data_IF_882577084204
#
_entry.id   IF_882577084204
#
_cell.length_a   1.000
_cell.length_b   1.000
_cell.length_c   1.000
_cell.angle_alpha   90.00
_cell.angle_beta   90.00
_cell.angle_gamma   90.00
#
_symmetry.space_group_name_H-M   'P 1'
#
loop_
_entity.id
_entity.type
_entity.pdbx_description
1 polymer ?
#
# COMPACT_ATOMS: atom_id res chain seq x y z
N UNK A 1 26.27 56.17 39.35
CA UNK A 1 26.59 54.58 38.60
C UNK A 1 25.45 54.26 37.47
N UNK A 2 25.97 54.06 36.10
CA UNK A 2 24.57 54.48 34.91
C UNK A 2 24.82 52.70 34.83
N UNK A 3 23.22 52.31 34.54
CA UNK A 3 22.48 50.84 34.61
C UNK A 3 23.75 50.15 32.93
N UNK A 4 23.85 49.33 33.06
CA UNK A 4 24.29 48.06 31.98
C UNK A 4 23.37 48.37 30.84
N UNK A 5 24.10 48.89 30.00
CA UNK A 5 23.22 48.26 28.46
C UNK A 5 23.28 47.01 27.97
N UNK A 6 21.87 46.38 28.32
CA UNK A 6 21.29 45.34 27.95
C UNK A 6 21.90 45.18 26.10
N UNK A 7 22.79 44.36 25.69
CA UNK A 7 22.95 43.95 24.18
C UNK A 7 21.33 42.79 24.34
N UNK A 8 20.90 43.78 23.03
CA UNK A 8 19.84 42.51 22.19
C UNK A 8 20.44 41.71 21.61
N UNK A 9 21.00 40.50 22.07
CA UNK A 9 21.42 39.95 21.26
C UNK A 9 20.30 39.55 19.87
N UNK A 10 20.94 39.73 18.33
CA UNK A 10 19.91 39.53 17.29
C UNK A 10 20.08 37.82 17.54
N UNK A 11 18.60 37.25 17.50
CA UNK A 11 18.50 35.86 17.37
C UNK A 11 18.83 35.95 15.52
N UNK A 12 19.84 35.21 14.99
CA UNK A 12 20.06 34.88 13.68
C UNK A 12 18.70 34.28 13.01
N UNK A 13 17.65 34.53 12.25
CA UNK A 13 16.56 34.57 11.44
C UNK A 13 17.72 33.34 10.69
N UNK A 14 16.99 32.19 10.69
CA UNK A 14 17.66 31.31 9.64
C UNK A 14 16.46 31.09 8.22
N UNK A 15 17.02 30.59 7.62
CA UNK A 15 15.76 30.59 6.23
C UNK A 15 15.19 28.55 6.28
N UNK A 16 14.20 28.68 5.89
CA UNK A 16 13.88 27.46 6.64
C UNK A 16 14.72 26.28 5.91
N UNK A 17 14.82 26.31 4.86
CA UNK A 17 16.32 25.93 4.05
C UNK A 17 17.44 25.33 4.82
N UNK A 18 18.02 26.56 5.17
CA UNK A 18 19.35 26.63 6.13
C UNK A 18 19.30 25.76 7.76
N UNK A 19 18.08 25.61 8.39
CA UNK A 19 17.95 24.97 8.84
C UNK A 19 18.01 23.44 9.16
N UNK A 20 17.81 22.36 7.49
CA UNK A 20 18.05 21.27 7.59
C UNK A 20 19.41 21.00 7.06
N UNK A 21 20.34 22.19 6.85
CA UNK A 21 21.94 21.60 6.79
C UNK A 21 22.92 22.01 8.20
N UNK A 22 22.03 22.28 9.13
CA UNK A 22 22.39 22.13 10.75
C UNK A 22 22.91 20.83 10.88
N UNK A 23 24.12 20.97 11.51
CA UNK A 23 24.89 19.47 11.66
C UNK A 23 23.88 18.10 12.71
N UNK A 24 22.82 18.89 13.26
CA UNK A 24 22.32 18.28 14.70
C UNK A 24 21.04 17.68 13.78
N UNK A 25 20.64 18.50 13.08
CA UNK A 25 18.92 18.74 11.91
C UNK A 25 19.89 16.79 11.17
N UNK A 26 20.59 17.03 10.13
CA UNK A 26 21.45 15.73 9.48
C UNK A 26 21.97 14.83 10.54
N UNK A 27 22.52 15.17 11.38
CA UNK A 27 22.68 13.61 12.04
C UNK A 27 21.26 13.16 12.86
N UNK A 28 20.19 13.79 12.66
CA UNK A 28 18.70 13.41 13.81
C UNK A 28 18.06 12.83 12.44
N UNK A 29 18.01 13.43 11.14
CA UNK A 29 17.64 12.59 9.75
C UNK A 29 18.09 11.52 10.03
N UNK A 30 19.85 10.89 9.89
CA UNK A 30 20.25 9.90 9.78
C UNK A 30 20.17 8.82 10.96
N UNK A 31 19.85 9.55 12.07
CA UNK A 31 19.38 8.62 12.78
C UNK A 31 17.87 7.79 12.79
N UNK A 32 17.11 8.61 12.14
CA UNK A 32 16.05 8.45 11.61
C UNK A 32 15.86 7.86 10.42
N UNK A 33 16.30 7.59 9.04
CA UNK A 33 16.79 6.82 8.30
C UNK A 33 17.05 5.56 9.14
N UNK A 34 17.83 5.29 10.01
CA UNK A 34 18.78 4.11 10.03
C UNK A 34 17.78 3.54 11.01
N UNK A 35 16.91 4.10 12.25
CA UNK A 35 16.14 3.66 12.53
C UNK A 35 14.67 2.84 11.63
N UNK A 36 14.89 3.27 11.02
CA UNK A 36 13.38 3.46 9.60
C UNK A 36 13.54 1.99 8.87
N UNK A 37 15.33 1.82 8.37
CA UNK A 37 15.92 0.49 7.79
C UNK A 37 15.73 -0.68 8.70
N UNK A 38 16.28 -0.20 10.11
CA UNK A 38 16.06 -1.75 10.61
C UNK A 38 14.60 -2.20 11.15
N UNK A 39 13.56 -0.71 11.17
CA UNK A 39 12.48 -1.76 11.52
C UNK A 39 11.78 -1.98 9.85
N UNK A 40 12.06 -1.48 8.62
CA UNK A 40 11.85 -2.08 7.40
C UNK A 40 12.05 -3.54 7.41
N UNK A 41 13.54 -3.24 7.98
CA UNK A 41 14.21 -5.13 7.69
C UNK A 41 13.48 -6.05 8.68
N UNK A 42 12.95 -5.82 9.86
CA UNK A 42 12.46 -6.59 10.80
C UNK A 42 11.29 -6.87 10.42
N UNK A 43 10.15 -5.74 9.49
CA UNK A 43 9.13 -6.36 9.23
C UNK A 43 8.88 -7.12 7.76
N UNK A 44 9.89 -6.83 7.15
CA UNK A 44 10.31 -8.07 5.87
C UNK A 44 11.16 -9.16 6.51
N UNK A 45 11.63 -9.49 7.56
CA UNK A 45 11.94 -10.54 8.01
C UNK A 45 10.71 -11.58 8.35
N UNK A 46 9.54 -10.66 9.20
CA UNK A 46 8.73 -11.52 9.58
C UNK A 46 7.62 -11.69 8.52
N UNK A 47 7.22 -10.66 7.54
CA UNK A 47 6.29 -11.45 6.80
C UNK A 47 6.98 -11.81 5.43
N UNK A 48 8.44 -11.75 5.34
CA UNK A 48 8.73 -13.17 3.99
C UNK A 48 9.64 -14.28 4.73
N UNK A 49 10.07 -14.57 5.52
CA UNK A 49 10.04 -15.82 6.56
C UNK A 49 9.44 -17.22 7.04
N UNK A 50 8.22 -16.26 6.99
CA UNK A 50 6.79 -17.21 7.57
C UNK A 50 6.51 -18.53 6.11
N UNK A 51 6.65 -19.57 6.57
CA UNK A 51 7.11 -21.02 5.49
C UNK A 51 5.51 -20.86 5.23
N UNK A 52 4.65 -20.00 5.06
CA UNK A 52 3.29 -19.52 4.62
C UNK A 52 3.13 -20.26 3.13
N UNK A 53 2.40 -20.55 2.54
CA UNK A 53 1.97 -20.67 1.24
C UNK A 53 1.58 -18.75 0.83
N UNK A 54 2.28 -17.90 1.91
CA UNK A 54 1.70 -16.52 1.42
C UNK A 54 2.50 -15.66 1.45
N UNK A 55 3.84 -16.19 0.90
CA UNK A 55 4.88 -15.19 1.11
C UNK A 55 5.10 -14.98 -0.29
N UNK A 56 5.78 -13.41 -0.62
CA UNK A 56 6.20 -12.95 -2.16
C UNK A 56 7.22 -14.31 -2.49
N UNK A 57 7.28 -14.08 -4.03
CA UNK A 57 7.97 -14.97 -4.49
C UNK A 57 8.92 -14.42 -5.41
N UNK A 58 9.03 -12.93 -5.50
CA UNK A 58 10.10 -12.81 -6.41
C UNK A 58 10.56 -11.26 -5.92
N UNK A 59 11.73 -11.07 -5.92
CA UNK A 59 12.50 -9.51 -5.45
C UNK A 59 11.61 -8.48 -5.88
N UNK A 60 10.84 -8.02 -6.68
CA UNK A 60 9.37 -7.39 -6.95
C UNK A 60 8.22 -7.54 -6.28
N UNK A 61 7.85 -8.65 -5.75
CA UNK A 61 7.00 -8.39 -5.14
C UNK A 61 7.52 -7.98 -3.95
N UNK A 62 8.67 -7.95 -3.17
CA UNK A 62 9.34 -7.98 -1.85
C UNK A 62 9.63 -6.32 -1.69
N UNK A 63 9.92 -5.85 -3.24
CA UNK A 63 10.10 -4.15 -3.13
C UNK A 63 8.71 -3.45 -2.91
N UNK A 64 7.23 -4.33 -4.05
CA UNK A 64 6.39 -3.90 -3.76
C UNK A 64 5.39 -3.71 -1.81
N UNK A 65 5.99 -4.83 -1.70
CA UNK A 65 5.04 -4.99 -0.52
C UNK A 65 6.22 -3.81 0.88
N UNK A 66 7.31 -3.95 0.68
CA UNK A 66 8.21 -2.87 1.98
C UNK A 66 7.46 -1.21 1.19
N UNK A 67 6.77 -0.85 0.47
CA UNK A 67 6.73 0.17 -0.47
C UNK A 67 4.93 0.37 0.35
N UNK A 68 4.55 -0.89 0.35
CA UNK A 68 3.37 -0.68 1.06
C UNK A 68 3.14 -0.64 2.50
N UNK A 69 4.11 -0.85 3.12
CA UNK A 69 4.23 -1.00 4.47
C UNK A 69 4.67 0.27 4.68
N UNK A 70 5.18 0.86 4.33
CA UNK A 70 6.12 2.35 4.20
C UNK A 70 4.72 3.25 4.06
N UNK A 71 4.26 3.18 2.87
CA UNK A 71 3.02 4.00 2.36
C UNK A 71 2.10 4.14 3.19
N UNK A 72 1.64 2.76 3.64
CA UNK A 72 0.87 3.05 4.89
C UNK A 72 0.80 3.02 6.61
N UNK A 73 2.26 3.06 6.81
CA UNK A 73 2.42 4.15 7.98
C UNK A 73 3.32 5.59 7.83
N UNK A 74 3.27 6.01 6.59
CA UNK A 74 3.15 6.94 6.55
C UNK A 74 1.83 8.06 6.68
N UNK A 75 0.95 7.34 6.10
CA UNK A 75 -0.63 7.33 5.92
C UNK A 75 -1.03 7.63 7.68
N UNK A 76 -0.80 6.29 8.09
CA UNK A 76 -1.40 6.18 9.73
C UNK A 76 -0.65 7.51 10.29
N UNK A 77 0.50 8.04 10.38
CA UNK A 77 0.93 9.05 11.06
C UNK A 77 0.59 10.43 10.60
N UNK A 78 -0.23 10.28 9.59
CA UNK A 78 -1.00 11.86 8.90
C UNK A 78 -2.70 11.55 10.18
N UNK A 79 -2.72 10.45 10.51
CA UNK A 79 -4.08 10.40 10.79
C UNK A 79 -5.25 9.73 9.84
N UNK A 80 -4.76 9.25 8.80
CA UNK A 80 -5.16 8.71 7.75
C UNK A 80 -5.09 7.55 7.35
N UNK A 81 -4.80 6.54 7.99
CA UNK A 81 -4.76 5.18 7.92
C UNK A 81 -5.23 4.62 7.00
N UNK A 82 -4.90 3.62 5.80
CA UNK A 82 -5.54 3.18 4.80
C UNK A 82 -6.95 2.27 5.44
N UNK A 83 -6.74 1.45 6.71
CA UNK A 83 -7.14 0.36 6.83
C UNK A 83 -7.17 -0.64 5.94
N UNK A 84 -6.76 -0.76 4.87
CA UNK A 84 -6.02 -1.78 3.76
C UNK A 84 -4.68 -3.00 4.28
N UNK A 85 -5.08 -4.32 4.07
CA UNK A 85 -4.39 -4.96 3.81
C UNK A 85 -4.00 -5.74 2.77
N UNK A 86 -2.30 -6.08 2.31
CA UNK A 86 -1.88 -6.39 1.36
C UNK A 86 -1.88 -7.79 1.83
N UNK A 87 -2.35 -9.05 0.90
CA UNK A 87 -2.39 -10.22 1.00
C UNK A 87 -1.42 -11.06 -0.40
N UNK A 88 -0.28 -11.61 0.38
CA UNK A 88 0.90 -12.23 -1.36
C UNK A 88 0.24 -13.54 -1.50
N UNK A 89 0.28 -13.92 -2.76
CA UNK A 89 0.31 -15.02 -3.26
C UNK A 89 -1.28 -15.90 -3.34
N UNK A 90 -2.19 -14.93 -3.16
CA UNK A 90 -3.72 -14.93 -2.95
C UNK A 90 -4.29 -15.94 -3.98
N UNK A 91 -5.22 -17.24 -3.80
CA UNK A 91 -5.75 -17.85 -4.49
C UNK A 91 -7.11 -18.08 -4.76
N UNK A 92 -7.18 -17.35 -6.33
CA UNK A 92 -9.09 -17.13 -6.75
C UNK A 92 -9.78 -17.84 -7.21
N UNK A 93 -11.12 -17.84 -7.86
CA UNK A 93 -11.50 -18.67 -8.83
C UNK A 93 -12.23 -17.18 -9.93
N UNK A 94 -11.73 -17.71 -10.82
CA UNK A 94 -12.11 -16.58 -12.19
C UNK A 94 -13.32 -17.30 -12.55
N UNK A 95 -13.89 -16.63 -13.67
CA UNK A 95 -15.23 -16.80 -14.47
C UNK A 95 -14.91 -17.99 -15.46
N UNK A 96 -13.99 -18.53 -15.51
CA UNK A 96 -13.82 -19.45 -16.31
C UNK A 96 -14.04 -21.00 -15.63
N UNK A 97 -13.93 -20.34 -14.20
CA UNK A 97 -13.46 -21.64 -13.37
C UNK A 97 -12.53 -22.26 -13.44
N UNK A 98 -11.43 -21.36 -13.63
CA UNK A 98 -9.96 -21.84 -13.27
C UNK A 98 -9.58 -20.99 -11.74
N UNK A 99 -8.89 -21.79 -11.16
CA UNK A 99 -8.29 -20.95 -9.76
C UNK A 99 -6.79 -20.49 -10.90
N UNK A 100 -6.94 -19.24 -10.32
CA UNK A 100 -5.32 -18.41 -10.44
C UNK A 100 -4.60 -17.98 -9.22
N UNK A 101 -3.48 -17.54 -8.69
CA UNK A 101 -2.65 -17.02 -8.02
C UNK A 101 -2.51 -15.57 -7.90
N UNK A 102 -3.06 -14.79 -7.58
CA UNK A 102 -2.75 -13.36 -7.64
C UNK A 102 -1.14 -12.98 -6.74
N UNK A 103 -0.24 -11.82 -7.67
CA UNK A 103 0.75 -11.32 -6.52
C UNK A 103 0.56 -11.19 -5.50
N UNK A 104 -0.65 -10.57 -5.59
CA UNK A 104 -1.11 -9.67 -4.29
C UNK A 104 -2.56 -9.62 -4.11
N UNK A 105 -3.53 -9.56 -3.33
CA UNK A 105 -4.80 -9.26 -3.22
C UNK A 105 -5.05 -7.72 -2.10
N UNK A 106 -5.85 -6.95 -2.08
CA UNK A 106 -5.94 -6.02 -1.20
C UNK A 106 -7.32 -5.93 -0.45
N UNK A 107 -7.30 -6.08 0.94
CA UNK A 107 -8.57 -6.43 1.58
C UNK A 107 -8.89 -5.76 1.99
N UNK A 108 -9.91 -5.16 3.20
CA UNK A 108 -10.16 -4.32 4.22
C UNK A 108 -9.38 -5.14 5.65
N UNK A 109 -8.71 -4.24 6.21
CA UNK A 109 -7.80 -4.72 7.43
C UNK A 109 -9.50 -5.20 8.51
N UNK A 110 -9.94 -4.73 8.60
CA UNK A 110 -11.43 -4.89 9.38
C UNK A 110 -12.00 -6.50 8.90
N UNK A 111 -11.96 -7.17 9.60
CA UNK A 111 -12.69 -8.44 8.82
C UNK A 111 -14.00 -8.34 9.11
N UNK A 112 -14.58 -8.00 10.37
CA UNK A 112 -16.14 -8.16 10.88
C UNK A 112 -16.84 -6.79 9.59
N UNK A 113 -15.97 -5.77 9.97
CA UNK A 113 -16.78 -4.65 9.21
C UNK A 113 -16.91 -4.90 7.72
N UNK A 114 -15.98 -5.99 7.16
CA UNK A 114 -15.88 -6.17 5.68
C UNK A 114 -17.18 -7.62 5.68
N UNK A 115 -17.42 -8.50 6.68
CA UNK A 115 -18.10 -9.33 6.13
C UNK A 115 -19.77 -9.21 6.28
N UNK A 116 -19.91 -7.85 7.93
CA UNK A 116 -20.79 -7.35 7.78
C UNK A 116 -21.39 -6.67 6.79
N UNK A 117 -20.92 -5.90 5.99
CA UNK A 117 -20.92 -4.82 4.74
C UNK A 117 -21.39 -5.93 3.42
N UNK A 118 -20.51 -6.98 3.40
CA UNK A 118 -20.88 -8.36 2.48
C UNK A 118 -22.36 -9.15 2.71
N UNK A 119 -22.95 -9.37 3.95
CA UNK A 119 -23.92 -9.95 3.97
C UNK A 119 -25.11 -8.81 3.65
N UNK A 120 -24.42 -7.59 4.07
CA UNK A 120 -25.79 -6.39 3.58
C UNK A 120 -25.54 -6.19 1.90
N UNK A 121 -25.07 -6.56 1.16
CA UNK A 121 -24.69 -6.58 -0.61
C UNK A 121 -23.98 -5.49 -0.83
N UNK A 122 -23.17 -4.65 -0.04
CA UNK A 122 -22.29 -3.84 0.32
C UNK A 122 -20.72 -4.16 0.41
N UNK A 123 -20.75 -4.37 -1.21
CA UNK A 123 -19.02 -5.07 -1.39
C UNK A 123 -17.91 -3.94 -1.74
N UNK A 124 -16.71 -4.16 -0.91
CA UNK A 124 -15.52 -3.87 -1.19
C UNK A 124 -15.40 -4.58 -2.65
N UNK A 125 -14.84 -3.84 -3.69
CA UNK A 125 -14.08 -4.20 -4.91
C UNK A 125 -12.90 -5.15 -4.98
N UNK A 126 -13.34 -6.92 -5.37
CA UNK A 126 -11.98 -7.75 -5.40
C UNK A 126 -10.72 -6.85 -5.61
N UNK A 127 -9.43 -6.23 -5.14
CA UNK A 127 -8.54 -5.99 -6.11
C UNK A 127 -7.51 -6.77 -6.31
N UNK A 128 -6.78 -6.72 -7.47
CA UNK A 128 -5.76 -7.61 -7.57
C UNK A 128 -4.08 -6.74 -7.98
N UNK A 129 -3.16 -6.81 -7.68
CA UNK A 129 -2.10 -6.58 -8.07
C UNK A 129 -0.96 -7.59 -8.86
N UNK A 130 -0.80 -7.22 -9.89
CA UNK A 130 0.17 -8.40 -10.57
C UNK A 130 1.79 -7.87 -11.23
N UNK A 131 2.54 -8.53 -11.01
CA UNK A 131 3.85 -7.79 -11.27
C UNK A 131 4.65 -8.18 -11.88
N UNK A 132 4.78 -7.83 -13.20
CA UNK A 132 5.59 -8.65 -14.44
C UNK A 132 7.06 -8.43 -14.19
N UNK A 133 7.12 -9.56 -14.13
CA UNK A 133 8.99 -9.64 -14.11
C UNK A 133 10.06 -9.34 -15.02
N UNK A 134 11.06 -9.22 -15.06
CA UNK A 134 12.32 -8.89 -15.96
C UNK A 134 11.76 -8.73 -17.67
N UNK A 135 11.12 -10.00 -17.93
CA UNK A 135 11.07 -10.79 -19.07
C UNK A 135 10.04 -10.10 -19.77
N UNK A 136 9.89 -8.99 -19.98
CA UNK A 136 8.65 -8.43 -20.95
C UNK A 136 9.17 -7.96 -22.53
N UNK A 137 11.05 -8.36 -22.49
CA UNK A 137 11.38 -8.24 -24.02
C UNK A 137 11.01 -9.50 -24.64
N UNK A 138 10.68 -11.01 -24.62
CA UNK A 138 10.81 -11.96 -24.90
C UNK A 138 9.51 -12.68 -24.65
N UNK A 139 8.22 -12.19 -24.31
CA UNK A 139 6.98 -12.74 -24.42
C UNK A 139 6.30 -13.25 -25.45
N UNK A 140 6.45 -14.01 -25.67
CA UNK A 140 5.38 -14.77 -27.10
C UNK A 140 4.36 -13.71 -27.11
N UNK A 141 3.41 -14.50 -28.46
CA UNK A 141 1.98 -13.91 -28.61
C UNK A 141 1.30 -14.42 -27.62
N UNK A 142 1.35 -15.91 -27.45
CA UNK A 142 0.96 -16.82 -26.83
C UNK A 142 0.86 -16.71 -24.82
N UNK A 143 1.82 -16.38 -24.59
CA UNK A 143 1.79 -15.45 -23.06
C UNK A 143 0.93 -14.74 -23.15
N UNK A 144 1.20 -13.58 -23.94
CA UNK A 144 0.46 -12.21 -23.80
C UNK A 144 -1.19 -12.81 -23.93
N UNK A 145 -1.25 -13.42 -24.80
CA UNK A 145 -2.59 -13.82 -25.13
C UNK A 145 -3.36 -14.22 -23.61
N UNK A 146 -2.67 -15.88 -23.48
CA UNK A 146 -2.46 -16.50 -22.00
C UNK A 146 -3.46 -15.05 -21.14
N UNK A 147 -2.22 -14.39 -20.82
CA UNK A 147 -2.25 -13.34 -19.42
C UNK A 147 -3.65 -12.51 -19.89
N UNK A 148 -3.91 -12.15 -20.82
CA UNK A 148 -5.17 -11.23 -21.49
C UNK A 148 -6.86 -11.88 -21.18
N UNK A 149 -6.26 -13.51 -21.37
CA UNK A 149 -7.62 -14.08 -21.09
C UNK A 149 -7.74 -14.30 -19.39
N UNK A 150 -6.65 -14.81 -18.76
CA UNK A 150 -6.60 -14.41 -17.42
C UNK A 150 -7.14 -13.37 -16.99
N UNK A 151 -6.96 -12.11 -17.22
CA UNK A 151 -7.43 -10.57 -16.63
C UNK A 151 -8.96 -10.67 -17.21
N UNK A 152 -8.80 -10.82 -18.34
CA UNK A 152 -10.64 -11.37 -18.75
C UNK A 152 -11.88 -11.86 -17.57
N UNK A 153 -11.12 -12.89 -17.46
CA UNK A 153 -12.16 -14.01 -16.31
C UNK A 153 -12.23 -13.53 -15.12
N UNK A 154 -10.68 -12.63 -14.47
CA UNK A 154 -10.62 -11.96 -13.38
C UNK A 154 -12.40 -11.16 -12.97
N UNK A 155 -11.64 -10.24 -14.31
CA UNK A 155 -12.81 -9.37 -14.24
C UNK A 155 -14.00 -9.12 -14.60
N UNK A 156 -14.53 -10.61 -15.01
CA UNK A 156 -15.69 -11.11 -15.74
C UNK A 156 -16.43 -11.33 -14.16
N UNK A 157 -15.65 -11.46 -13.35
CA UNK A 157 -16.29 -11.97 -11.79
C UNK A 157 -16.23 -10.48 -10.89
N UNK A 158 -15.78 -9.16 -11.47
CA UNK A 158 -15.82 -8.04 -10.53
C UNK A 158 -14.24 -7.84 -10.16
N UNK A 159 -13.12 -8.74 -10.22
CA UNK A 159 -11.75 -8.49 -10.13
C UNK A 159 -11.20 -7.20 -10.55
N UNK A 160 -11.12 -5.93 -10.19
CA UNK A 160 -10.14 -4.68 -10.81
C UNK A 160 -8.63 -5.05 -10.69
N UNK A 161 -8.11 -5.63 -11.83
CA UNK A 161 -6.53 -5.53 -11.88
C UNK A 161 -5.74 -4.86 -12.18
N UNK A 162 -4.50 -4.47 -11.23
CA UNK A 162 -3.57 -3.38 -11.58
C UNK A 162 -2.35 -3.98 -11.93
N UNK A 163 -2.26 -3.94 -13.14
CA UNK A 163 -0.56 -4.51 -13.49
C UNK A 163 0.52 -3.28 -13.71
N UNK A 164 1.75 -3.99 -13.09
CA UNK A 164 2.77 -2.92 -13.36
C UNK A 164 4.33 -3.77 -13.92
N UNK A 165 4.95 -3.24 -14.17
CA UNK A 165 6.06 -4.06 -14.80
C UNK A 165 7.14 -4.05 -13.87
N UNK A 166 7.82 -5.03 -13.39
CA UNK A 166 9.23 -5.18 -12.63
C UNK A 166 10.31 -3.36 -13.01
N UNK A 167 10.50 -2.96 -14.11
CA UNK A 167 11.17 -1.65 -14.13
C UNK A 167 10.65 -0.83 -13.34
N UNK A 168 9.17 -0.38 -13.83
CA UNK A 168 7.95 0.56 -13.12
C UNK A 168 8.06 0.59 -11.48
N UNK A 169 7.91 -0.45 -11.09
CA UNK A 169 8.07 -1.01 -9.33
C UNK A 169 9.60 -0.52 -9.25
N UNK A 170 10.33 -1.21 -9.72
CA UNK A 170 11.81 -0.74 -9.33
C UNK A 170 12.13 0.93 -9.22
N UNK A 171 12.17 1.45 -10.16
CA UNK A 171 11.71 2.71 -10.74
C UNK A 171 10.74 3.99 -9.97
N UNK A 172 9.48 3.73 -9.70
CA UNK A 172 8.88 4.34 -8.67
C UNK A 172 7.90 3.53 -7.59
N UNK A 173 8.28 3.11 -7.32
CA UNK A 173 7.66 2.09 -6.35
C UNK A 173 6.80 2.75 -5.77
N UNK A 174 6.97 3.83 -4.86
CA UNK A 174 5.64 4.42 -4.73
C UNK A 174 4.73 5.25 -5.60
N UNK A 175 4.71 5.14 -6.48
CA UNK A 175 3.92 5.99 -7.23
C UNK A 175 3.05 4.54 -7.68
N UNK A 176 3.30 3.06 -7.98
CA UNK A 176 3.00 2.17 -8.33
C UNK A 176 1.78 1.88 -6.95
N UNK A 177 2.26 1.55 -5.64
CA UNK A 177 1.82 1.43 -4.29
C UNK A 177 0.66 2.60 -4.35
N UNK A 178 0.85 3.88 -4.57
CA UNK A 178 0.12 5.14 -4.30
C UNK A 178 -1.51 5.04 -4.82
N UNK A 179 -0.65 4.49 -6.40
CA UNK A 179 -2.27 4.42 -6.91
C UNK A 179 -3.28 3.04 -6.91
N UNK A 180 -2.93 2.12 -6.43
CA UNK A 180 -3.39 1.33 -5.63
C UNK A 180 -4.04 1.29 -4.51
N UNK A 181 -3.32 2.16 -3.62
CA UNK A 181 -3.90 2.23 -2.85
C UNK A 181 -4.63 3.09 -2.18
N UNK A 182 -4.82 4.80 -3.39
CA UNK A 182 -6.19 5.17 -3.29
C UNK A 182 -7.18 5.08 -3.63
N UNK A 183 -6.80 4.11 -5.00
CA UNK A 183 -7.99 3.46 -5.31
C UNK A 183 -8.98 2.35 -4.30
N UNK A 184 -8.24 2.05 -3.75
CA UNK A 184 -8.68 1.16 -2.93
C UNK A 184 -9.20 1.83 -1.00
N UNK A 185 -8.94 3.00 -0.98
CA UNK A 185 -9.33 3.50 0.22
C UNK A 185 -10.61 4.29 -0.35
N UNK A 186 -10.75 4.88 -1.26
CA UNK A 186 -11.87 5.21 -1.69
C UNK A 186 -12.92 4.45 -2.21
N UNK A 187 -12.62 2.77 -2.33
CA UNK A 187 -13.44 1.98 -2.35
C UNK A 187 -13.86 1.72 -0.74
N UNK A 188 -12.65 1.38 0.06
CA UNK A 188 -13.04 1.32 1.42
C UNK A 188 -14.03 2.60 2.32
N UNK A 189 -14.04 4.01 1.60
CA UNK A 189 -14.59 4.83 2.30
C UNK A 189 -15.98 4.58 1.93
N UNK A 190 -16.11 4.60 0.43
CA UNK A 190 -18.01 4.30 -0.20
C UNK A 190 -18.26 3.37 0.82
N UNK A 191 -17.80 1.96 0.83
CA UNK A 191 -18.03 1.03 1.49
C UNK A 191 -18.58 1.05 2.65
N UNK A 192 -17.79 2.03 3.48
CA UNK A 192 -18.25 2.16 4.80
C UNK A 192 -19.18 2.94 5.30
N UNK A 193 -19.31 4.40 4.62
CA UNK A 193 -20.57 5.32 4.40
C UNK A 193 -21.57 4.33 3.86
N UNK A 194 -22.08 3.34 3.39
CA UNK A 194 -22.79 2.82 2.89
C UNK A 194 -23.42 1.85 3.73
N UNK A 195 -22.75 1.31 4.48
CA UNK A 195 -22.60 0.34 5.73
C UNK A 195 -23.25 1.26 6.94
N UNK A 196 -22.44 2.39 7.31
CA UNK A 196 -23.26 3.01 7.79
C UNK A 196 -24.59 3.73 8.05
N UNK A 197 -24.94 4.01 6.60
CA UNK A 197 -26.01 4.24 6.22
C UNK A 197 -27.26 3.46 6.85
N UNK A 198 -27.13 2.00 6.30
CA UNK A 198 -27.69 1.23 6.27
C UNK A 198 -27.96 0.27 7.85
N UNK A 199 -27.05 0.81 8.66
CA UNK A 199 -27.12 0.43 10.40
C UNK A 199 -28.31 2.06 10.68
N UNK A 200 -28.37 3.00 10.13
CA UNK A 200 -28.90 4.12 10.81
C UNK A 200 -30.24 3.99 10.41
N UNK A 201 -30.87 3.08 9.25
CA UNK A 201 -32.28 2.41 8.94
C UNK A 201 -32.46 1.54 9.77
N UNK A 202 -31.95 0.66 10.13
CA UNK A 202 -32.10 -0.09 10.79
C UNK A 202 -32.41 0.01 12.79
N UNK A 203 -31.91 1.32 12.99
CA UNK A 203 -32.10 1.79 14.66
C UNK A 203 -33.53 2.25 14.46
N UNK A 204 -34.05 2.79 13.18
CA UNK A 204 -35.53 3.79 12.94
C UNK A 204 -37.00 2.87 13.08
N UNK A 205 -36.39 1.46 12.23
CA UNK A 205 -37.52 0.83 12.47
C UNK A 205 -38.00 -0.44 13.55
#
# INVERSE_FOLDING_TARGET
>A
MPAPKRTLHHSKSFAPEDLIDLPLVQQSLNNAISYFTAEAKDILHDDVIDDSDHTPQSPVEVVFLVWWKIEAARRALSHDPPGLDLFPQDKTKAGNGKSYRLDFAVRPEDVDEWFESSERGIRFPDIAVELDGHEWHERTKEQVASRNQRDRALQSVGWKVFHFSGSEVVRHPLKCVTEVMDFASVALCLMRRRLWAARRHQKVA
#
